data_IF_006668997553
#
_entry.id   IF_006668997553
#
_cell.length_a   1.000
_cell.length_b   1.000
_cell.length_c   1.000
_cell.angle_alpha   90.00
_cell.angle_beta   90.00
_cell.angle_gamma   90.00
#
_symmetry.space_group_name_H-M   'P 1'
#
loop_
_entity.id
_entity.type
_entity.pdbx_description
1 polymer ?
#
# COMPACT_ATOMS: atom_id res chain seq x y z
N UNK A 1 -11.29 -7.45 -15.55
CA UNK A 1 -12.65 -6.37 -16.00
C UNK A 1 -13.06 -5.98 -16.73
N UNK A 2 -11.90 -5.11 -17.57
CA UNK A 2 -12.32 -4.70 -18.46
C UNK A 2 -13.13 -5.51 -19.81
N UNK A 3 -12.60 -6.54 -20.06
CA UNK A 3 -13.00 -7.81 -21.28
C UNK A 3 -14.41 -8.34 -20.84
N UNK A 4 -14.46 -8.65 -19.48
CA UNK A 4 -15.61 -9.33 -19.06
C UNK A 4 -16.88 -8.67 -18.52
N UNK A 5 -16.38 -7.22 -18.34
CA UNK A 5 -17.69 -6.87 -17.77
C UNK A 5 -18.11 -7.43 -16.56
N UNK A 6 -17.51 -8.45 -15.49
CA UNK A 6 -17.67 -8.65 -14.27
C UNK A 6 -16.27 -8.39 -13.63
N UNK A 7 -17.62 -8.00 -12.16
CA UNK A 7 -16.27 -8.36 -10.79
C UNK A 7 -15.89 -9.63 -10.05
N UNK A 8 -14.91 -9.96 -9.49
CA UNK A 8 -14.59 -11.00 -8.96
C UNK A 8 -14.29 -10.04 -7.98
N UNK A 9 -14.41 -11.22 -6.22
CA UNK A 9 -13.94 -10.65 -5.39
C UNK A 9 -12.22 -11.10 -5.23
N UNK A 10 -11.07 -9.90 -4.80
CA UNK A 10 -9.98 -10.20 -4.61
C UNK A 10 -9.47 -10.85 -3.22
N UNK A 11 -9.95 -9.62 -2.27
CA UNK A 11 -10.07 -10.18 -0.55
C UNK A 11 -10.08 -9.07 -0.11
N UNK A 12 -10.40 -9.43 1.35
CA UNK A 12 -11.19 -8.01 2.05
C UNK A 12 -9.67 -7.59 3.47
N UNK A 13 -9.72 -6.34 3.88
CA UNK A 13 -8.79 -6.08 4.95
C UNK A 13 -9.26 -7.46 6.22
N UNK A 14 -8.49 -7.55 7.26
CA UNK A 14 -9.18 -8.06 8.45
C UNK A 14 -10.11 -7.23 9.33
N UNK A 15 -10.50 -7.83 9.99
CA UNK A 15 -12.31 -7.14 10.31
C UNK A 15 -12.04 -6.06 11.54
N UNK A 16 -10.97 -6.22 12.22
CA UNK A 16 -11.21 -5.42 13.17
C UNK A 16 -10.41 -4.07 12.79
N UNK A 17 -10.00 -3.94 11.59
CA UNK A 17 -9.68 -2.95 11.02
C UNK A 17 -10.57 -1.85 10.13
N UNK A 18 -10.71 -0.60 10.59
CA UNK A 18 -11.34 0.26 9.90
C UNK A 18 -10.59 1.71 9.62
N UNK A 19 -10.58 2.01 8.00
CA UNK A 19 -9.86 3.44 7.36
C UNK A 19 -10.95 4.09 7.14
N UNK A 20 -10.57 5.57 6.82
CA UNK A 20 -11.32 6.57 6.13
C UNK A 20 -10.34 7.19 5.21
N UNK A 21 -10.89 6.85 3.92
CA UNK A 21 -10.00 7.51 3.12
C UNK A 21 -8.38 6.95 2.65
N UNK A 22 -8.13 5.55 2.94
CA UNK A 22 -6.89 4.81 3.08
C UNK A 22 -6.37 4.99 1.31
N UNK A 23 -4.74 4.65 1.15
CA UNK A 23 -4.45 4.42 0.03
C UNK A 23 -3.75 3.19 -0.64
N UNK A 24 -4.19 3.02 -1.62
CA UNK A 24 -3.22 1.66 -2.44
C UNK A 24 -2.39 2.53 -2.88
N UNK A 25 -1.16 1.87 -3.02
CA UNK A 25 -0.25 1.80 -4.50
C UNK A 25 0.65 1.16 -4.51
N UNK A 26 0.48 0.61 -5.88
CA UNK A 26 1.78 -0.01 -6.75
C UNK A 26 3.22 0.02 -6.74
N UNK A 27 3.71 -0.68 -5.99
CA UNK A 27 5.35 -0.70 -5.85
C UNK A 27 5.40 -0.92 -6.82
N UNK A 28 6.49 -0.36 -7.58
CA UNK A 28 7.68 -1.30 -8.58
C UNK A 28 8.88 -1.97 -8.20
N UNK A 29 8.30 -3.08 -8.13
CA UNK A 29 9.50 -4.05 -8.37
C UNK A 29 9.87 -4.52 -9.51
N UNK A 30 10.95 -4.59 -9.79
CA UNK A 30 11.79 -5.02 -11.09
C UNK A 30 11.51 -6.78 -10.96
N UNK A 31 10.62 -7.45 -10.53
CA UNK A 31 9.97 -8.79 -10.61
C UNK A 31 10.09 -9.45 -11.58
N UNK A 32 10.37 -10.38 -12.16
CA UNK A 32 10.03 -11.11 -13.28
C UNK A 32 9.39 -11.59 -14.06
N UNK A 33 8.13 -11.56 -12.68
CA UNK A 33 6.87 -12.07 -13.72
C UNK A 33 5.64 -11.14 -14.16
N UNK A 34 5.62 -10.74 -14.45
CA UNK A 34 4.27 -9.66 -15.28
C UNK A 34 3.22 -9.89 -14.87
N UNK A 35 2.97 -11.28 -14.53
CA UNK A 35 1.14 -11.66 -13.66
C UNK A 35 1.13 -11.20 -12.70
N UNK A 36 2.12 -10.57 -11.34
CA UNK A 36 2.67 -10.51 -9.85
C UNK A 36 2.77 -8.95 -10.16
N UNK A 37 1.85 -8.46 -8.73
CA UNK A 37 1.70 -6.81 -8.56
C UNK A 37 1.84 -6.63 -7.11
N UNK A 38 2.85 -6.02 -6.64
CA UNK A 38 3.47 -5.45 -5.29
C UNK A 38 2.48 -4.44 -4.69
N UNK A 39 1.38 -4.11 -4.03
CA UNK A 39 0.75 -3.27 -3.45
C UNK A 39 1.06 -3.11 -1.85
N UNK A 40 1.30 -1.63 -1.82
CA UNK A 40 1.34 -0.95 -0.24
C UNK A 40 -0.29 -0.81 -0.08
N UNK A 41 -0.47 -0.44 1.08
CA UNK A 41 -1.49 0.23 1.43
C UNK A 41 -1.25 0.63 2.71
N UNK A 42 -1.84 1.89 3.18
CA UNK A 42 -1.72 3.06 4.27
C UNK A 42 -2.83 3.93 4.22
N UNK A 43 -2.46 4.84 5.84
CA UNK A 43 -3.28 5.83 5.98
C UNK A 43 -4.68 5.50 6.02
N UNK A 44 -6.06 6.30 6.52
CA UNK A 44 -6.96 7.10 6.72
C UNK A 44 -7.16 6.37 8.61
N UNK A 45 -6.34 6.83 9.07
CA UNK A 45 -6.40 6.83 10.33
C UNK A 45 -6.15 8.38 10.73
N UNK A 46 -7.20 8.68 11.64
CA UNK A 46 -7.18 9.96 12.17
C UNK A 46 -5.93 10.18 13.60
N UNK A 47 -5.56 11.33 14.18
CA UNK A 47 -4.75 11.32 14.36
C UNK A 47 -4.85 10.96 16.26
N UNK A 48 -3.84 10.56 16.91
CA UNK A 48 -4.20 9.05 17.78
C UNK A 48 -4.46 8.07 17.80
N UNK A 49 -4.95 7.88 16.71
CA UNK A 49 -4.87 6.26 16.04
C UNK A 49 -3.85 5.63 15.90
N UNK A 50 -3.72 4.29 16.23
CA UNK A 50 -2.22 3.26 15.71
C UNK A 50 -2.17 3.70 14.55
N UNK A 51 -1.76 3.50 13.50
CA UNK A 51 -1.20 3.75 11.97
C UNK A 51 -1.30 2.45 11.68
N UNK A 52 -1.24 2.03 10.32
CA UNK A 52 -1.06 0.91 9.95
C UNK A 52 -0.84 0.73 8.27
N UNK A 53 0.46 -0.02 8.03
CA UNK A 53 0.59 -0.41 7.00
C UNK A 53 0.06 -1.70 6.47
N UNK A 54 0.12 -2.07 5.17
CA UNK A 54 -0.04 -3.09 4.28
C UNK A 54 0.58 -3.54 3.54
N UNK A 55 1.07 -4.76 3.14
CA UNK A 55 1.61 -5.15 1.33
C UNK A 55 0.75 -6.17 1.13
N UNK A 56 0.64 -6.46 0.08
CA UNK A 56 -0.28 -7.82 -0.45
C UNK A 56 0.92 -7.44 -2.03
N UNK A 57 1.02 -8.97 -2.20
CA UNK A 57 0.98 -9.73 -3.07
C UNK A 57 0.06 -10.46 -4.24
N UNK A 58 -0.56 -9.24 -5.57
CA UNK A 58 -1.60 -9.39 -5.75
C UNK A 58 -1.19 -10.64 -7.47
N UNK A 59 -2.06 -11.31 -7.30
CA UNK A 59 -2.09 -11.73 -8.66
C UNK A 59 -3.69 -12.14 -8.99
N UNK A 60 -4.04 -12.19 -10.54
CA UNK A 60 -5.20 -12.08 -11.25
C UNK A 60 -6.02 -13.15 -10.74
N UNK A 61 -7.47 -12.71 -10.13
CA UNK A 61 -8.58 -13.63 -9.96
C UNK A 61 -8.81 -14.18 -10.77
N UNK A 62 -8.25 -13.75 -12.16
CA UNK A 62 -9.16 -14.67 -13.52
C UNK A 62 -7.78 -15.75 -14.01
N UNK A 63 -6.59 -15.69 -13.52
CA UNK A 63 -5.65 -16.53 -14.06
C UNK A 63 -5.56 -17.62 -12.86
N UNK A 64 -5.78 -17.23 -11.85
CA UNK A 64 -6.11 -18.57 -10.40
C UNK A 64 -6.77 -19.35 -10.78
N UNK A 65 -7.91 -19.46 -11.75
CA UNK A 65 -8.73 -20.26 -11.82
C UNK A 65 -8.49 -21.05 -13.25
N UNK A 66 -7.65 -20.51 -14.28
CA UNK A 66 -6.95 -21.11 -15.31
C UNK A 66 -6.18 -22.88 -14.96
N UNK A 67 -5.47 -22.27 -13.83
CA UNK A 67 -4.83 -23.55 -13.66
C UNK A 67 -5.40 -24.80 -12.87
N UNK A 68 -6.27 -24.78 -12.32
CA UNK A 68 -7.06 -26.46 -11.84
C UNK A 68 -7.77 -27.02 -12.57
N UNK A 69 -7.04 -27.49 -13.81
CA UNK A 69 -7.35 -28.33 -14.97
C UNK A 69 -6.50 -29.43 -14.94
N UNK A 70 -5.74 -29.27 -14.52
CA UNK A 70 -4.48 -30.56 -14.05
C UNK A 70 -3.96 -30.81 -13.14
N UNK A 71 -4.56 -31.64 -12.18
CA UNK A 71 -4.55 -32.76 -11.34
C UNK A 71 -2.78 -32.43 -10.18
N UNK A 72 -2.94 -31.61 -9.05
CA UNK A 72 -2.08 -32.24 -8.29
C UNK A 72 -2.98 -31.95 -6.46
N UNK A 73 -3.52 -32.92 -6.18
CA UNK A 73 -3.67 -33.43 -4.67
C UNK A 73 -2.07 -33.71 -4.74
N UNK A 74 -1.42 -33.05 -4.11
CA UNK A 74 -0.20 -33.32 -3.67
C UNK A 74 0.35 -32.39 -2.12
N UNK A 75 -0.57 -32.67 -1.16
CA UNK A 75 0.51 -32.63 0.06
C UNK A 75 1.82 -32.92 0.20
N UNK A 76 3.04 -32.32 -0.25
CA UNK A 76 3.94 -32.36 0.33
C UNK A 76 4.38 -30.32 0.75
N UNK A 77 4.66 -30.91 2.50
CA UNK A 77 5.30 -30.33 3.26
C UNK A 77 6.63 -30.12 2.97
N UNK A 78 7.24 -29.39 2.17
CA UNK A 78 8.68 -29.06 2.30
C UNK A 78 9.05 -27.83 2.92
N UNK A 79 9.32 -28.31 4.23
CA UNK A 79 10.09 -27.07 4.88
C UNK A 79 11.09 -26.30 4.21
N UNK A 80 10.91 -25.37 4.10
CA UNK A 80 11.94 -23.94 4.29
C UNK A 80 11.80 -22.82 3.09
N UNK A 81 10.38 -22.32 2.40
CA UNK A 81 10.26 -20.82 2.44
C UNK A 81 7.83 -21.11 2.44
N UNK A 82 8.06 -20.00 3.75
CA UNK A 82 7.07 -19.91 3.99
C UNK A 82 6.39 -18.99 2.73
N UNK A 83 6.17 -19.36 1.56
CA UNK A 83 5.83 -18.56 0.48
C UNK A 83 4.49 -17.81 0.76
N UNK A 84 4.60 -16.40 0.86
CA UNK A 84 3.62 -15.30 0.78
C UNK A 84 2.47 -15.58 0.25
N UNK A 85 1.26 -15.55 0.93
CA UNK A 85 -0.22 -16.18 0.04
C UNK A 85 -0.47 -14.82 -0.36
N UNK A 86 -0.99 -15.12 -1.68
CA UNK A 86 -1.43 -13.87 -2.92
C UNK A 86 -2.49 -13.50 -2.20
N UNK A 87 -2.92 -12.14 -3.02
CA UNK A 87 -4.43 -11.75 -2.76
C UNK A 87 -4.53 -11.65 -1.25
N UNK A 88 -3.77 -11.18 -0.54
CA UNK A 88 -3.52 -11.37 0.91
C UNK A 88 -3.07 -10.55 1.60
N UNK A 89 -3.90 -9.38 2.21
CA UNK A 89 -3.08 -7.82 2.82
C UNK A 89 -2.23 -9.08 4.25
N UNK A 90 -0.95 -8.08 4.17
CA UNK A 90 0.10 -8.51 5.15
C UNK A 90 0.32 -7.17 5.86
N UNK A 91 0.00 -7.27 7.13
CA UNK A 91 0.19 -6.10 8.29
C UNK A 91 2.13 -5.86 8.70
N UNK A 92 2.40 -4.71 8.19
CA UNK A 92 3.57 -4.27 9.06
C UNK A 92 3.65 -4.26 9.99
N UNK A 93 5.04 -4.70 10.62
CA UNK A 93 5.72 -4.20 11.94
C UNK A 93 5.05 -2.88 11.89
N UNK A 94 4.92 -2.49 13.80
CA UNK A 94 4.80 -0.74 13.74
C UNK A 94 6.12 -0.25 13.68
N UNK A 95 7.28 -0.54 13.37
CA UNK A 95 8.65 0.00 13.15
C UNK A 95 8.82 -0.04 11.10
N UNK A 96 8.03 -0.67 10.92
CA UNK A 96 8.10 -0.10 9.11
C UNK A 96 6.71 0.41 8.50
N UNK A 97 6.06 1.03 9.82
CA UNK A 97 4.55 1.63 9.57
C UNK A 97 4.55 2.92 8.95
N UNK A 98 3.66 3.22 8.54
CA UNK A 98 3.91 4.86 7.54
C UNK A 98 2.90 5.76 8.52
N UNK A 99 3.68 6.71 8.86
CA UNK A 99 3.40 7.94 9.37
C UNK A 99 3.00 7.70 10.89
N UNK A 100 3.02 9.02 11.62
CA UNK A 100 3.42 9.24 13.35
C UNK A 100 2.38 9.22 13.84
N UNK A 101 1.96 8.39 15.07
CA UNK A 101 0.98 8.54 15.92
C UNK A 101 -0.10 9.95 15.97
N UNK A 102 0.68 11.04 15.94
CA UNK A 102 0.13 12.22 15.45
C UNK A 102 -0.45 12.93 14.53
N UNK A 103 0.08 12.38 13.70
CA UNK A 103 -0.65 12.56 12.00
C UNK A 103 -2.21 12.16 11.79
N UNK A 104 -2.64 12.94 11.22
CA UNK A 104 -4.05 12.75 10.67
C UNK A 104 -3.78 12.27 9.52
N UNK A 105 -3.98 10.60 9.14
CA UNK A 105 -3.85 9.87 7.72
C UNK A 105 -5.21 10.43 7.03
N UNK A 106 -6.19 10.68 7.45
CA UNK A 106 -7.57 10.58 6.30
C UNK A 106 -7.32 10.89 5.47
N UNK A 107 -7.47 10.33 4.26
CA UNK A 107 -7.71 10.87 2.91
C UNK A 107 -6.33 11.11 2.67
N UNK A 108 -5.60 10.94 3.10
CA UNK A 108 -4.13 10.96 2.52
C UNK A 108 -3.78 10.50 0.98
N UNK A 109 -2.92 10.82 0.68
CA UNK A 109 -2.32 10.79 -1.25
C UNK A 109 -0.86 10.63 -1.27
N UNK A 110 -0.69 9.49 -1.88
CA UNK A 110 0.63 8.91 -2.22
C UNK A 110 0.87 8.57 -3.65
N UNK A 111 2.54 8.73 -4.15
CA UNK A 111 2.51 8.77 -5.28
C UNK A 111 4.18 7.79 -5.14
N UNK A 112 4.33 7.09 -6.05
CA UNK A 112 5.87 6.51 -6.35
C UNK A 112 6.76 7.10 -7.14
N UNK A 113 7.85 7.60 -6.64
CA UNK A 113 9.16 8.10 -7.46
C UNK A 113 10.29 8.10 -7.14
N UNK A 114 10.84 9.13 -7.78
CA UNK A 114 12.43 9.06 -7.56
C UNK A 114 13.58 8.46 -8.76
N UNK A 115 14.25 8.47 -8.20
CA UNK A 115 15.18 7.98 -9.67
C UNK A 115 15.11 6.39 -10.44
N UNK A 116 15.00 5.94 -9.27
CA UNK A 116 14.56 4.31 -8.94
C UNK A 116 13.09 3.79 -8.01
N UNK A 117 12.14 4.32 -8.66
CA UNK A 117 11.06 4.22 -8.19
C UNK A 117 11.18 3.87 -6.55
N UNK A 118 12.09 4.38 -5.75
CA UNK A 118 12.15 3.70 -4.10
C UNK A 118 11.71 5.16 -3.36
N UNK A 119 11.24 5.84 -3.83
CA UNK A 119 10.46 6.73 -3.05
C UNK A 119 9.24 6.73 -3.01
N UNK A 120 8.48 7.13 -1.75
CA UNK A 120 7.19 7.13 -1.55
C UNK A 120 6.79 8.70 -1.35
N UNK A 121 6.13 9.64 -1.69
CA UNK A 121 5.75 11.12 -1.51
C UNK A 121 4.31 10.99 -0.80
N UNK A 122 4.09 11.43 0.19
CA UNK A 122 3.01 11.55 0.54
C UNK A 122 2.51 13.05 0.92
N UNK A 123 1.18 13.53 0.81
CA UNK A 123 0.58 14.26 1.11
C UNK A 123 -0.74 14.55 2.13
N UNK A 124 -0.84 14.79 2.89
CA UNK A 124 -1.61 14.55 4.18
C UNK A 124 -2.39 15.86 4.33
N UNK A 125 -3.41 15.81 5.99
CA UNK A 125 -3.83 16.70 6.45
C UNK A 125 -2.61 18.19 6.63
N UNK A 126 -1.31 17.64 6.91
CA UNK A 126 -0.81 18.57 6.71
C UNK A 126 0.01 19.28 5.68
N UNK A 127 0.29 20.40 5.64
CA UNK A 127 1.13 21.47 4.77
C UNK A 127 2.47 20.83 4.19
N UNK A 128 2.80 19.52 5.18
CA UNK A 128 4.49 18.86 4.34
C UNK A 128 4.12 18.00 3.70
N UNK A 129 5.10 17.86 2.98
CA UNK A 129 4.89 16.83 1.74
C UNK A 129 5.98 15.75 2.78
N UNK A 130 5.60 14.74 3.03
CA UNK A 130 6.71 13.97 3.61
C UNK A 130 6.98 12.58 2.21
N UNK A 131 8.36 12.34 2.36
CA UNK A 131 8.48 11.57 1.78
C UNK A 131 9.36 10.05 2.72
N UNK A 132 9.22 9.25 1.89
CA UNK A 132 9.78 7.89 2.59
C UNK A 132 10.31 6.89 1.54
N UNK A 133 11.24 6.46 2.19
CA UNK A 133 12.29 5.64 1.70
C UNK A 133 11.57 3.77 1.53
N UNK A 134 11.53 3.40 0.36
CA UNK A 134 10.27 2.27 0.18
C UNK A 134 11.43 1.15 0.71
N UNK A 135 12.55 0.99 0.56
CA UNK A 135 13.32 0.01 1.40
C UNK A 135 13.87 -0.16 2.64
N UNK A 136 13.64 0.99 3.25
CA UNK A 136 13.69 0.83 4.97
C UNK A 136 12.53 1.31 5.30
N UNK A 137 11.83 1.90 4.82
CA UNK A 137 10.31 2.01 5.21
C UNK A 137 10.51 2.88 6.45
N UNK A 138 11.32 4.04 5.94
CA UNK A 138 11.44 4.90 6.80
C UNK A 138 11.06 6.54 6.39
N UNK A 139 10.65 7.53 6.87
CA UNK A 139 10.29 8.36 6.67
C UNK A 139 12.16 9.69 6.59
N UNK A 140 11.94 10.11 5.50
CA UNK A 140 13.46 11.18 4.72
C UNK A 140 13.61 12.37 6.21
N UNK A 141 14.42 12.62 6.92
CA UNK A 141 14.15 13.73 8.07
C UNK A 141 15.19 14.93 7.24
N UNK A 142 15.65 15.14 6.54
CA UNK A 142 16.41 16.39 5.86
C UNK A 142 16.21 16.95 4.44
N UNK A 143 14.78 16.66 4.39
CA UNK A 143 13.89 16.90 3.45
C UNK A 143 13.76 18.27 3.24
N UNK A 144 14.47 19.68 2.16
CA UNK A 144 13.90 21.04 2.15
C UNK A 144 13.03 21.39 1.30
N UNK A 145 12.35 22.15 1.18
CA UNK A 145 11.15 22.78 0.75
C UNK A 145 10.11 21.91 0.49
N UNK A 146 9.43 21.15 1.12
CA UNK A 146 8.85 20.01 1.67
C UNK A 146 7.52 20.65 1.79
N UNK A 147 7.16 21.83 2.53
CA UNK A 147 5.64 23.01 2.42
C UNK A 147 5.20 23.12 1.22
N UNK A 148 3.95 22.75 1.05
CA UNK A 148 3.56 22.71 -0.32
C UNK A 148 2.99 24.38 -0.42
N UNK A 149 3.28 24.68 -1.63
CA UNK A 149 2.83 26.54 -1.83
C UNK A 149 1.29 25.97 -1.98
N UNK A 150 0.24 25.98 -0.79
CA UNK A 150 -1.22 25.95 -0.65
C UNK A 150 -1.60 27.20 0.04
N UNK A 151 -2.17 28.47 -0.36
CA UNK A 151 -3.24 28.79 0.99
C UNK A 151 -3.47 28.37 1.80
N UNK A 152 -3.26 28.75 2.84
CA UNK A 152 -3.74 28.16 4.16
C UNK A 152 -4.89 27.79 4.41
N UNK A 153 -5.29 26.24 3.91
CA UNK A 153 -6.49 25.66 3.96
C UNK A 153 -7.26 25.61 5.30
N UNK A 154 -8.38 26.30 5.85
CA UNK A 154 -8.63 25.87 7.67
C UNK A 154 -8.83 24.55 7.52
N UNK A 155 -8.93 23.59 6.55
CA UNK A 155 -9.19 22.11 6.74
C UNK A 155 -8.12 21.38 5.88
N UNK A 156 -6.64 22.17 5.87
CA UNK A 156 -5.74 20.99 5.31
C UNK A 156 -5.89 19.89 3.92
N UNK A 157 -5.06 20.22 3.30
CA UNK A 157 -4.90 19.07 1.96
C UNK A 157 -5.27 17.48 2.37
N UNK A 158 -6.51 17.43 1.75
CA UNK A 158 -6.81 15.84 2.08
C UNK A 158 -7.59 15.39 0.87
N UNK A 159 -7.74 14.44 1.12
CA UNK A 159 -8.57 13.56 -0.68
C UNK A 159 -8.35 14.19 -1.58
N UNK A 160 -7.50 15.03 -2.18
CA UNK A 160 -6.93 15.66 -3.78
C UNK A 160 -6.31 14.32 -4.76
N UNK A 161 -6.18 15.27 -5.42
CA UNK A 161 -5.88 14.40 -7.08
C UNK A 161 -4.15 14.67 -6.76
N UNK A 162 -3.33 13.26 -7.52
CA UNK A 162 -2.01 13.69 -8.27
C UNK A 162 -2.13 13.19 -9.81
#
# INVERSE_FOLDING_TARGET
HTLKKQYKYICSYPNDIQFNGHRVVQLNDSQTNPNEIYLLSFGGQDENMMKQTFSMKYKSVWEINDHNNNNQSDSKYDNHSISQPFNTWIQHNQNTTIGKLENNLTGVRGLIGGKNNDLLFITQHSENIEVIDLKTMKSLTEIKNNIMPTEEHKFGIQYHCF
#
